data_IF_393479328427
#
_entry.id   IF_393479328427
#
_cell.length_a   1.000
_cell.length_b   1.000
_cell.length_c   1.000
_cell.angle_alpha   90.00
_cell.angle_beta   90.00
_cell.angle_gamma   90.00
#
_symmetry.space_group_name_H-M   'P 1'
#
loop_
_entity.id
_entity.type
_entity.pdbx_description
1 polymer ?
#
# COMPACT_ATOMS: atom_id res chain seq x y z
N UNK A 1 -9.83 -2.96 -41.05
CA UNK A 1 -9.82 -1.57 -39.97
C UNK A 1 -8.91 -2.13 -38.74
N UNK A 2 -7.85 -2.08 -38.23
CA UNK A 2 -7.06 -1.96 -37.38
C UNK A 2 -7.43 -1.29 -36.18
N UNK A 3 -8.44 -1.45 -35.56
CA UNK A 3 -8.71 -0.78 -33.88
C UNK A 3 -7.08 -0.05 -33.60
N UNK A 4 -7.30 1.36 -33.71
CA UNK A 4 -5.79 1.47 -32.81
C UNK A 4 -6.10 1.92 -31.62
N UNK A 5 -4.96 0.66 -30.66
CA UNK A 5 -5.37 0.18 -29.24
C UNK A 5 -5.02 1.80 -28.80
N UNK A 6 -5.75 2.04 -27.86
CA UNK A 6 -5.34 2.83 -27.01
C UNK A 6 -4.11 3.01 -26.24
N UNK A 7 -3.41 4.45 -26.07
CA UNK A 7 -2.04 3.82 -25.84
C UNK A 7 -1.88 5.01 -24.65
N UNK A 8 -1.42 4.85 -23.20
CA UNK A 8 -1.01 5.83 -22.51
C UNK A 8 0.61 6.39 -22.57
N UNK A 9 0.54 7.34 -22.06
CA UNK A 9 1.87 8.17 -22.29
C UNK A 9 2.62 7.87 -21.55
N UNK A 10 3.82 6.55 -21.84
CA UNK A 10 4.99 6.27 -21.77
C UNK A 10 5.68 6.85 -20.87
N UNK A 11 5.72 8.29 -21.08
CA UNK A 11 6.69 9.20 -20.60
C UNK A 11 6.05 9.41 -18.79
N UNK A 12 4.69 9.78 -18.86
CA UNK A 12 4.62 9.62 -17.44
C UNK A 12 3.64 8.82 -16.52
N UNK A 13 3.64 7.45 -17.55
CA UNK A 13 3.45 6.18 -16.98
C UNK A 13 5.08 6.03 -15.82
N UNK A 14 6.55 6.49 -16.95
CA UNK A 14 7.79 6.10 -16.42
C UNK A 14 8.00 7.29 -15.22
N UNK A 15 7.10 8.64 -15.11
CA UNK A 15 7.59 9.36 -14.09
C UNK A 15 6.62 8.56 -13.02
N UNK A 16 5.28 8.35 -12.91
CA UNK A 16 4.45 7.80 -12.18
C UNK A 16 5.36 6.85 -11.50
N UNK A 17 5.71 5.53 -12.14
CA UNK A 17 6.20 4.69 -11.57
C UNK A 17 7.70 4.57 -10.86
N UNK A 18 8.08 6.14 -10.74
CA UNK A 18 9.28 6.32 -10.12
C UNK A 18 9.44 7.32 -9.30
N UNK A 19 8.11 8.08 -9.36
CA UNK A 19 7.84 9.63 -8.64
C UNK A 19 6.68 8.61 -7.67
N UNK A 20 5.88 8.31 -7.64
CA UNK A 20 4.60 7.77 -6.85
C UNK A 20 4.59 6.58 -5.57
N UNK A 21 4.61 7.18 -4.81
CA UNK A 21 4.94 5.89 -3.67
C UNK A 21 3.52 5.68 -2.62
N UNK A 22 2.90 6.12 -2.91
CA UNK A 22 1.19 5.73 -1.99
C UNK A 22 0.33 6.84 -1.75
N UNK A 23 0.05 6.72 -0.40
CA UNK A 23 -0.65 8.05 0.38
C UNK A 23 -0.29 8.01 2.10
N UNK A 24 -0.45 9.50 2.52
CA UNK A 24 -0.24 10.23 3.67
C UNK A 24 0.86 10.86 3.83
N UNK A 25 1.51 10.87 5.04
CA UNK A 25 3.22 11.82 5.26
C UNK A 25 3.82 10.36 5.62
N UNK A 26 5.22 10.68 5.47
CA UNK A 26 6.58 10.42 5.45
C UNK A 26 7.07 10.43 7.06
N UNK A 27 6.36 11.57 7.60
CA UNK A 27 6.81 11.63 9.01
C UNK A 27 5.87 11.01 9.69
N UNK A 28 4.53 10.04 9.51
CA UNK A 28 3.65 9.39 10.33
C UNK A 28 4.75 8.40 10.77
N UNK A 29 4.18 8.39 12.48
CA UNK A 29 4.90 7.35 12.67
C UNK A 29 4.47 5.35 12.99
N UNK A 30 3.41 5.92 12.22
CA UNK A 30 3.09 4.18 11.50
C UNK A 30 2.54 3.79 10.18
N UNK A 31 3.66 2.69 9.56
CA UNK A 31 3.92 2.83 7.71
C UNK A 31 3.25 1.20 7.77
N UNK A 32 2.17 1.25 6.55
CA UNK A 32 2.03 0.19 5.37
C UNK A 32 2.40 0.28 4.65
N UNK A 33 2.80 -1.09 4.50
CA UNK A 33 3.72 -1.57 3.09
C UNK A 33 3.23 -2.88 2.42
N UNK A 34 2.45 -2.55 1.18
CA UNK A 34 1.74 -3.33 0.79
C UNK A 34 2.66 -3.88 -1.21
N UNK A 35 1.96 -4.67 -1.75
CA UNK A 35 2.39 -5.09 -2.90
C UNK A 35 2.28 -3.89 -3.80
N UNK A 36 0.66 -3.58 -4.20
CA UNK A 36 0.40 -2.81 -4.91
C UNK A 36 -1.22 -2.68 -5.18
N UNK A 37 -1.59 -1.83 -5.32
CA UNK A 37 -3.16 -1.07 -5.37
C UNK A 37 -3.80 -1.60 -5.78
N UNK A 38 -5.11 -2.22 -5.46
CA UNK A 38 -6.27 -2.61 -6.33
C UNK A 38 -6.32 -1.75 -7.20
N UNK A 39 -6.93 -2.05 -8.13
CA UNK A 39 -7.18 -0.96 -9.29
C UNK A 39 -7.10 -1.80 -10.75
N UNK A 40 -6.82 -0.42 -11.77
CA UNK A 40 -6.36 -0.85 -12.72
C UNK A 40 -6.91 -1.53 -13.83
N UNK A 41 -8.75 -1.84 -13.67
CA UNK A 41 -9.47 -2.86 -14.57
C UNK A 41 -9.84 -2.20 -16.25
N UNK A 42 -9.36 -0.95 -16.42
CA UNK A 42 -9.44 -0.54 -18.05
C UNK A 42 -8.65 0.62 -17.92
N UNK A 43 -8.11 0.79 -19.15
CA UNK A 43 -7.02 1.80 -20.02
C UNK A 43 -7.93 3.08 -19.15
N UNK A 44 -8.99 3.59 -19.17
CA UNK A 44 -9.91 4.72 -18.75
C UNK A 44 -9.42 4.57 -17.32
N UNK A 45 -9.67 3.84 -16.23
CA UNK A 45 -9.41 3.99 -14.98
C UNK A 45 -8.01 4.18 -15.26
N UNK A 46 -6.77 3.83 -15.26
CA UNK A 46 -5.47 3.93 -15.33
C UNK A 46 -5.17 5.46 -16.17
N UNK A 47 -5.65 5.84 -16.83
CA UNK A 47 -5.21 7.32 -17.52
C UNK A 47 -5.76 8.03 -16.91
N UNK A 48 -7.06 8.16 -16.21
CA UNK A 48 -7.41 8.78 -14.93
C UNK A 48 -6.32 9.28 -14.01
N UNK A 49 -6.39 8.36 -13.50
CA UNK A 49 -5.01 7.93 -11.98
C UNK A 49 -3.89 8.34 -12.69
N UNK A 50 -3.05 8.13 -13.76
CA UNK A 50 -2.63 9.20 -14.11
C UNK A 50 -2.35 10.87 -14.63
N UNK A 51 -3.54 10.80 -14.90
CA UNK A 51 -3.60 12.24 -15.59
C UNK A 51 -4.20 12.86 -13.95
N UNK A 52 -4.68 12.82 -13.35
CA UNK A 52 -4.85 13.06 -11.65
C UNK A 52 -3.88 13.58 -11.35
N UNK A 53 -2.75 12.59 -10.89
CA UNK A 53 -1.71 12.49 -10.39
C UNK A 53 -0.93 13.67 -10.78
N UNK A 54 -0.36 13.62 -12.36
CA UNK A 54 0.13 14.78 -12.65
C UNK A 54 -0.46 16.13 -12.95
N UNK A 55 -1.76 16.27 -12.47
CA UNK A 55 -2.29 17.80 -12.56
C UNK A 55 -2.29 18.10 -11.19
N UNK A 56 -2.50 17.14 -9.87
CA UNK A 56 -1.99 17.25 -8.55
C UNK A 56 -0.41 17.21 -8.24
N UNK A 57 0.84 17.66 -9.29
CA UNK A 57 1.80 18.12 -9.11
C UNK A 57 2.94 16.61 -9.13
N UNK A 58 2.43 15.16 -9.42
CA UNK A 58 3.62 14.66 -9.49
C UNK A 58 3.90 14.24 -8.28
N UNK A 59 3.02 14.21 -6.96
CA UNK A 59 3.63 14.25 -5.50
C UNK A 59 4.35 12.61 -5.12
N UNK A 60 5.41 12.58 -4.06
CA UNK A 60 5.68 11.06 -3.63
C UNK A 60 4.14 11.00 -3.35
N UNK A 61 3.79 11.29 -2.30
CA UNK A 61 1.97 10.81 -1.59
C UNK A 61 1.55 11.67 -1.57
N UNK A 62 0.30 10.92 -1.97
CA UNK A 62 -0.95 11.59 -2.18
C UNK A 62 -1.49 11.45 -0.96
N UNK A 63 -2.47 12.45 -0.51
CA UNK A 63 -3.98 12.76 -0.26
C UNK A 63 -4.91 11.29 -0.23
N UNK A 64 -4.74 10.39 0.38
CA UNK A 64 -5.70 8.96 -0.31
C UNK A 64 -7.18 9.35 -0.45
N UNK A 65 -8.04 10.37 0.35
CA UNK A 65 -9.21 10.57 0.48
C UNK A 65 -9.26 11.48 -1.30
N UNK A 66 -8.66 12.46 -1.03
CA UNK A 66 -8.80 13.86 -2.17
C UNK A 66 -8.34 13.60 -3.83
N UNK A 67 -7.19 12.16 -3.60
CA UNK A 67 -6.88 11.89 -4.70
C UNK A 67 -7.86 10.52 -5.65
N UNK A 68 -8.63 9.68 -4.48
CA UNK A 68 -9.36 8.58 -4.94
C UNK A 68 -10.96 9.81 -5.33
N UNK A 69 -11.11 10.57 -4.85
CA UNK A 69 -12.23 11.30 -5.10
C UNK A 69 -12.08 11.81 -6.50
N UNK A 70 -10.94 12.34 -6.70
CA UNK A 70 -10.25 13.22 -7.75
C UNK A 70 -10.22 11.99 -9.12
N UNK A 71 -10.19 11.07 -9.09
CA UNK A 71 -10.26 9.57 -9.80
C UNK A 71 -11.85 9.09 -10.06
N UNK A 72 -12.67 9.60 -9.23
CA UNK A 72 -13.84 9.33 -9.56
C UNK A 72 -14.49 8.09 -8.40
N UNK A 73 -13.99 7.64 -7.10
CA UNK A 73 -13.72 6.67 -6.54
C UNK A 73 -13.91 7.33 -4.83
N UNK A 74 -15.64 8.22 -4.75
CA UNK A 74 -15.84 8.83 -3.28
C UNK A 74 -16.48 8.08 -2.58
N UNK A 75 -16.92 6.79 -3.26
CA UNK A 75 -17.39 5.93 -1.87
C UNK A 75 -16.94 5.25 -0.70
N UNK A 76 -15.79 5.49 -0.85
CA UNK A 76 -14.82 5.08 0.39
C UNK A 76 -14.55 6.17 1.52
N UNK A 77 -15.58 7.61 1.17
CA UNK A 77 -15.12 8.96 2.05
C UNK A 77 -16.71 9.44 2.05
N UNK A 78 -17.16 9.72 0.87
CA UNK A 78 -18.67 10.11 1.13
C UNK A 78 -19.82 9.60 1.35
N UNK A 79 -21.06 9.65 1.64
CA UNK A 79 -22.05 9.31 2.04
C UNK A 79 -22.47 7.83 2.26
N UNK A 80 -22.76 7.31 2.93
CA UNK A 80 -22.97 5.72 2.98
C UNK A 80 -21.95 4.91 3.01
N UNK A 81 -20.47 5.32 3.30
CA UNK A 81 -18.61 5.22 3.02
C UNK A 81 -18.53 3.84 3.35
N UNK A 82 -18.41 3.53 2.06
CA UNK A 82 -18.47 1.74 1.77
C UNK A 82 -16.83 1.67 2.63
N UNK A 83 -16.55 0.66 2.97
CA UNK A 83 -15.54 0.21 3.61
C UNK A 83 -14.60 -1.00 2.56
N UNK A 84 -13.36 -0.01 2.35
CA UNK A 84 -12.27 -0.48 1.42
C UNK A 84 -11.87 -1.94 2.12
N UNK A 85 -11.91 -3.11 1.63
CA UNK A 85 -11.65 -4.56 2.53
C UNK A 85 -9.83 -4.13 3.00
N UNK A 86 -9.53 -3.81 2.04
CA UNK A 86 -7.57 -3.89 2.30
C UNK A 86 -6.96 -3.02 3.57
N UNK A 87 -7.80 -1.59 3.65
CA UNK A 87 -7.74 -0.66 4.55
C UNK A 87 -8.17 -0.73 5.68
N UNK A 88 -9.46 -1.56 5.92
CA UNK A 88 -10.28 -1.81 6.96
C UNK A 88 -9.61 -2.61 7.82
N UNK A 89 -8.77 -3.63 7.33
CA UNK A 89 -8.22 -4.26 8.03
C UNK A 89 -7.00 -3.41 8.89
N UNK A 90 -6.51 -2.71 7.75
CA UNK A 90 -4.81 -1.96 8.22
C UNK A 90 -5.22 -0.81 9.25
N UNK A 91 -6.48 -0.17 8.88
CA UNK A 91 -6.90 1.04 9.83
C UNK A 91 -7.28 -0.42 11.15
N UNK A 92 -7.70 -1.77 11.88
CA UNK A 92 -7.83 -1.94 12.91
C UNK A 92 -6.26 -2.45 13.34
N UNK A 93 -5.54 -2.63 12.68
CA UNK A 93 -3.66 -3.00 13.15
C UNK A 93 -3.73 -1.16 13.90
N UNK A 94 -4.29 0.03 12.90
CA UNK A 94 -3.83 1.50 13.04
C UNK A 94 -4.27 1.44 14.44
N UNK A 95 -5.37 1.26 15.08
CA UNK A 95 -6.44 1.18 16.08
C UNK A 95 -5.70 0.74 17.25
N UNK A 96 -5.27 -0.89 17.13
CA UNK A 96 -5.02 -1.12 18.05
C UNK A 96 -3.42 -1.13 18.29
N UNK A 97 -2.60 -0.35 17.60
CA UNK A 97 -1.13 0.15 17.83
C UNK A 97 -1.58 1.57 18.58
N UNK A 98 -2.65 2.03 18.92
CA UNK A 98 -2.97 3.39 19.42
C UNK A 98 -3.84 2.96 20.65
N UNK A 99 -4.09 1.68 20.97
CA UNK A 99 -4.46 1.28 21.79
C UNK A 99 -6.18 1.85 22.09
N UNK A 100 -6.37 1.80 21.03
CA UNK A 100 -7.83 2.38 20.93
C UNK A 100 -8.94 1.61 20.64
N UNK A 101 -10.16 1.66 21.05
CA UNK A 101 -11.29 0.70 20.93
C UNK A 101 -11.42 0.46 19.55
N UNK A 102 -11.48 -1.12 18.91
CA UNK A 102 -11.83 -1.35 17.74
C UNK A 102 -13.07 -1.71 17.30
N UNK A 103 -13.89 -0.64 16.61
CA UNK A 103 -15.62 -1.21 16.31
C UNK A 103 -15.87 -0.33 14.40
N UNK A 104 -16.84 -1.37 14.12
CA UNK A 104 -16.62 -0.88 12.75
C UNK A 104 -17.32 0.27 12.05
N UNK A 105 -17.68 0.97 13.37
CA UNK A 105 -18.09 2.54 12.77
C UNK A 105 -16.71 3.72 13.16
N UNK A 106 -16.08 3.31 13.82
CA UNK A 106 -14.96 4.18 14.22
C UNK A 106 -13.86 3.46 12.90
N UNK A 107 -13.45 2.35 12.55
CA UNK A 107 -12.64 1.95 11.43
C UNK A 107 -13.27 2.59 10.26
N UNK A 108 -14.88 3.26 9.53
CA UNK A 108 -15.34 3.53 8.52
C UNK A 108 -15.12 5.19 9.08
N UNK A 109 -15.32 6.22 10.19
CA UNK A 109 -14.79 7.36 10.32
C UNK A 109 -13.13 7.25 10.20
N UNK A 110 -12.51 6.65 10.63
CA UNK A 110 -10.92 6.70 10.82
C UNK A 110 -10.80 6.77 8.65
N UNK A 111 -11.55 5.77 8.09
CA UNK A 111 -11.04 5.47 6.73
C UNK A 111 -11.30 6.93 6.22
N UNK A 112 -12.69 7.06 6.66
CA UNK A 112 -12.93 8.81 5.90
C UNK A 112 -12.48 9.65 6.44
N UNK A 113 -11.53 10.04 7.34
CA UNK A 113 -10.92 11.31 7.77
C UNK A 113 -9.43 11.36 8.17
N UNK A 114 -9.28 9.64 8.87
CA UNK A 114 -7.59 9.83 9.27
C UNK A 114 -6.52 9.23 8.29
N UNK A 115 -7.32 7.80 8.26
CA UNK A 115 -6.22 6.68 7.74
C UNK A 115 -5.63 7.26 6.64
N UNK A 116 -4.15 7.35 6.13
CA UNK A 116 -3.05 7.84 4.85
C UNK A 116 -3.45 9.51 4.81
N UNK A 117 -3.98 10.12 5.49
CA UNK A 117 -4.21 11.91 5.56
C UNK A 117 -2.47 12.15 5.50
N UNK A 118 -2.40 13.56 5.17
CA UNK A 118 -1.13 14.56 5.09
C UNK A 118 -1.14 14.82 7.10
N UNK A 119 -2.28 14.67 7.34
CA UNK A 119 -1.86 15.14 8.81
C UNK A 119 -2.09 14.06 9.94
N UNK A 120 -2.32 12.70 9.18
CA UNK A 120 -2.24 11.59 10.18
C UNK A 120 -1.40 10.80 10.56
N UNK A 121 -1.72 10.14 11.50
CA UNK A 121 -0.60 8.97 11.86
C UNK A 121 -0.18 7.55 11.12
N UNK A 122 -0.94 7.74 9.72
CA UNK A 122 -0.46 6.54 8.57
C UNK A 122 0.27 6.98 7.76
N UNK A 123 0.91 6.15 7.27
CA UNK A 123 1.27 6.27 5.61
C UNK A 123 1.50 5.09 5.05
N UNK A 124 0.54 5.02 3.70
CA UNK A 124 0.82 3.70 2.60
C UNK A 124 1.24 3.60 1.65
N UNK A 125 1.92 2.95 1.82
CA UNK A 125 2.96 3.04 0.53
C UNK A 125 2.97 1.38 -0.22
N UNK A 126 3.21 1.35 -1.45
CA UNK A 126 3.37 0.11 -2.23
C UNK A 126 4.36 -0.10 -2.89
N UNK A 127 5.31 -1.09 -2.94
CA UNK A 127 6.24 -1.91 -3.73
C UNK A 127 6.52 -1.82 -4.90
N UNK A 128 4.98 -2.20 -5.97
CA UNK A 128 4.41 -2.02 -7.04
C UNK A 128 3.86 -0.78 -7.51
N UNK A 129 4.32 0.24 -8.58
CA UNK A 129 3.16 1.96 -8.04
C UNK A 129 2.17 1.72 -8.95
N UNK A 130 1.91 0.37 -10.17
CA UNK A 130 0.84 -0.09 -11.04
C UNK A 130 0.23 -0.51 -10.44
N UNK A 131 -1.73 -0.02 -10.42
CA UNK A 131 -2.45 -0.82 -10.04
C UNK A 131 -3.06 -2.23 -10.86
N UNK A 132 -3.38 -3.03 -10.32
CA UNK A 132 -3.79 -4.42 -10.60
C UNK A 132 -5.31 -4.37 -10.10
N UNK A 133 -6.35 -4.87 -10.77
CA UNK A 133 -6.97 -5.94 -9.83
C UNK A 133 -7.00 -7.35 -9.61
N UNK A 134 -5.68 -7.98 -10.32
CA UNK A 134 -5.03 -8.98 -9.66
C UNK A 134 -3.88 -9.52 -9.88
N UNK A 135 -3.38 -10.39 -9.30
CA UNK A 135 -1.57 -10.67 -9.93
C UNK A 135 -1.77 -11.14 -11.14
N UNK A 136 -2.82 -11.96 -11.52
CA UNK A 136 -3.04 -12.69 -12.85
C UNK A 136 -3.37 -11.91 -14.18
N UNK A 137 -3.52 -10.37 -13.61
CA UNK A 137 -3.97 -9.63 -14.66
C UNK A 137 -3.18 -8.65 -14.62
N UNK A 138 -2.77 -8.55 -15.90
CA UNK A 138 -1.71 -7.89 -16.25
C UNK A 138 -2.14 -6.85 -17.88
N UNK A 139 -2.59 -5.36 -17.47
CA UNK A 139 -2.92 -4.93 -18.96
C UNK A 139 -2.02 -3.90 -19.13
N UNK A 140 -0.96 -3.78 -19.06
CA UNK A 140 0.06 -2.37 -19.28
C UNK A 140 0.93 -2.96 -20.27
N UNK A 141 1.10 -4.31 -20.48
CA UNK A 141 1.37 -4.70 -22.04
C UNK A 141 0.94 -4.51 -23.18
N UNK A 142 -0.57 -4.32 -23.02
CA UNK A 142 -1.47 -3.64 -23.96
C UNK A 142 -1.23 -2.47 -23.80
N UNK A 143 -1.26 -1.75 -22.93
CA UNK A 143 -1.47 -0.47 -23.44
C UNK A 143 -0.24 0.63 -23.06
N UNK A 144 1.04 -0.17 -23.15
CA UNK A 144 2.78 1.04 -23.39
C UNK A 144 3.02 0.01 -24.22
N UNK A 145 4.23 1.24 -24.69
CA UNK A 145 5.42 0.77 -25.45
C UNK A 145 6.57 0.34 -24.70
N UNK A 146 6.65 0.39 -23.29
CA UNK A 146 7.49 -0.54 -22.82
C UNK A 146 8.27 -1.78 -22.13
N UNK A 147 9.37 -1.99 -22.77
CA UNK A 147 9.42 -3.68 -22.44
C UNK A 147 9.30 -3.95 -21.77
N UNK A 148 9.72 -3.39 -20.67
CA UNK A 148 9.61 -3.64 -19.14
C UNK A 148 8.01 -4.38 -18.69
N UNK A 149 7.07 -3.83 -19.15
CA UNK A 149 5.95 -3.48 -19.10
C UNK A 149 5.33 -4.89 -19.98
N UNK A 150 5.90 -5.49 -20.49
CA UNK A 150 5.51 -6.73 -21.94
C UNK A 150 4.47 -7.73 -20.29
N UNK A 151 4.98 -7.94 -19.43
CA UNK A 151 4.36 -9.17 -18.64
C UNK A 151 4.44 -8.44 -17.22
N UNK A 152 4.18 -8.96 -16.37
CA UNK A 152 4.17 -8.87 -14.35
C UNK A 152 5.46 -9.22 -14.08
N UNK A 153 6.07 -9.96 -14.57
CA UNK A 153 7.63 -10.42 -13.99
C UNK A 153 8.67 -9.54 -14.76
N UNK A 154 8.53 -9.34 -15.76
CA UNK A 154 9.46 -8.38 -16.13
C UNK A 154 9.27 -7.05 -15.62
N UNK A 155 7.63 -6.64 -15.29
CA UNK A 155 7.93 -5.43 -14.98
C UNK A 155 8.37 -5.38 -13.08
N UNK A 156 7.91 -6.33 -12.45
CA UNK A 156 8.42 -6.76 -11.00
C UNK A 156 9.92 -6.66 -10.91
N UNK A 157 10.56 -7.77 -11.99
CA UNK A 157 12.33 -7.56 -11.76
C UNK A 157 12.47 -6.05 -11.96
N UNK A 158 11.99 -5.42 -13.16
CA UNK A 158 12.58 -4.09 -13.49
C UNK A 158 12.47 -2.51 -12.23
N UNK A 159 11.32 -3.08 -11.75
CA UNK A 159 10.76 -1.83 -10.93
C UNK A 159 11.13 -2.07 -9.10
N UNK A 160 11.05 -3.69 -8.62
CA UNK A 160 10.78 -3.49 -7.45
C UNK A 160 12.20 -3.24 -6.59
N UNK A 161 13.80 -3.84 -7.69
CA UNK A 161 14.57 -3.44 -7.05
C UNK A 161 14.99 -2.38 -6.54
N UNK A 162 14.56 -0.97 -7.18
CA UNK A 162 14.75 -0.03 -6.74
C UNK A 162 13.83 0.58 -5.56
N UNK A 163 12.94 0.19 -5.79
CA UNK A 163 11.67 0.39 -4.84
C UNK A 163 11.74 -0.11 -3.74
N UNK A 164 11.99 -1.13 -3.99
CA UNK A 164 13.04 -1.88 -2.15
C UNK A 164 14.17 -0.61 -1.44
N UNK A 165 14.72 -0.94 -2.13
CA UNK A 165 16.05 0.57 -2.15
C UNK A 165 15.75 1.68 -1.17
N UNK A 166 14.61 2.15 -2.40
CA UNK A 166 14.11 3.17 -1.64
C UNK A 166 12.85 3.56 -0.79
N UNK A 167 12.30 2.45 -0.78
CA UNK A 167 11.17 2.48 1.18
C UNK A 167 12.17 1.91 1.64
N UNK A 168 13.43 1.31 2.00
CA UNK A 168 14.65 1.55 3.33
C UNK A 168 15.14 2.44 2.98
N UNK A 169 15.40 3.50 2.21
CA UNK A 169 16.05 5.09 2.41
C UNK A 169 15.31 5.46 3.20
N UNK A 170 13.88 5.43 2.55
CA UNK A 170 12.84 6.60 3.50
C UNK A 170 12.58 6.00 4.98
N UNK A 171 12.35 4.31 4.99
CA UNK A 171 12.31 4.59 6.86
C UNK A 171 13.51 4.80 7.27
N UNK A 172 14.54 4.84 6.73
CA UNK A 172 15.88 4.88 7.51
C UNK A 172 15.99 6.65 7.62
N UNK A 173 15.48 7.24 6.66
CA UNK A 173 15.63 8.87 6.76
C UNK A 173 14.50 9.56 7.83
N UNK A 174 13.11 8.92 7.94
CA UNK A 174 12.51 9.15 8.48
C UNK A 174 12.11 8.56 9.87
N UNK A 175 12.68 7.69 10.55
CA UNK A 175 12.50 6.93 11.64
C UNK A 175 11.44 6.55 11.89
N UNK A 176 10.40 5.90 11.10
CA UNK A 176 8.62 5.65 12.10
C UNK A 176 9.24 4.84 12.74
N UNK A 177 7.86 4.60 13.56
CA UNK A 177 7.96 3.94 15.17
C UNK A 177 7.81 2.38 14.29
N UNK A 178 6.89 2.14 13.66
CA UNK A 178 6.47 0.52 12.98
C UNK A 178 6.30 0.74 11.68
N UNK A 179 6.88 -0.37 10.79
CA UNK A 179 6.41 -0.37 9.48
C UNK A 179 5.66 -1.76 9.31
N UNK A 180 4.25 -1.99 8.87
CA UNK A 180 4.11 -3.55 8.74
C UNK A 180 4.29 -3.62 7.13
N UNK A 181 4.55 -4.76 6.86
CA UNK A 181 4.84 -5.16 5.50
C UNK A 181 3.43 -6.01 5.40
N UNK A 182 2.12 -6.46 4.72
CA UNK A 182 1.89 -7.03 4.46
C UNK A 182 1.80 -8.11 2.91
N UNK A 183 1.32 -9.52 3.27
CA UNK A 183 1.53 -10.29 1.91
C UNK A 183 3.02 -11.22 1.98
N UNK A 184 2.37 -12.64 2.16
CA UNK A 184 4.04 -13.34 2.29
C UNK A 184 4.33 -13.36 1.39
N UNK A 185 4.06 -13.77 0.13
CA UNK A 185 4.25 -14.24 -1.23
C UNK A 185 5.09 -12.64 -1.75
N UNK A 186 5.69 -11.90 -0.88
CA UNK A 186 6.42 -11.14 -1.22
C UNK A 186 7.42 -10.66 -0.17
N UNK A 187 7.80 -11.93 0.80
CA UNK A 187 8.73 -11.79 2.17
C UNK A 187 9.72 -11.27 1.28
N UNK A 188 10.53 -12.45 0.59
CA UNK A 188 12.06 -11.89 0.30
C UNK A 188 12.27 -10.73 -0.72
N UNK A 189 10.97 -9.52 -0.73
CA UNK A 189 10.79 -8.35 -0.83
C UNK A 189 11.26 -7.39 0.40
N UNK A 190 10.56 -8.34 1.47
CA UNK A 190 10.29 -7.26 2.96
C UNK A 190 11.67 -7.91 3.89
N UNK A 191 12.55 -9.03 3.68
CA UNK A 191 13.65 -9.21 3.43
C UNK A 191 14.51 -8.19 3.27
N UNK A 192 14.58 -7.65 2.21
CA UNK A 192 15.50 -6.79 1.10
C UNK A 192 15.58 -5.62 1.81
N UNK A 193 14.17 -4.95 1.90
CA UNK A 193 14.27 -3.58 2.32
C UNK A 193 14.71 -3.49 3.81
N UNK A 194 14.18 -4.84 4.63
CA UNK A 194 14.45 -4.31 6.36
C UNK A 194 15.82 -4.69 6.46
N UNK A 195 16.11 -5.98 5.64
CA UNK A 195 17.60 -6.71 6.32
C UNK A 195 17.84 -7.15 7.40
N UNK A 196 16.08 -7.56 8.00
CA UNK A 196 16.64 -7.68 9.09
C UNK A 196 16.19 -9.33 9.54
N UNK A 197 16.71 -10.01 10.60
CA UNK A 197 16.17 -11.78 11.06
C UNK A 197 14.88 -11.30 11.68
N UNK A 198 14.14 -12.15 10.62
CA UNK A 198 12.44 -12.46 11.56
C UNK A 198 12.27 -13.15 13.04
N UNK A 199 11.70 -12.57 14.03
CA UNK A 199 11.34 -13.56 14.81
C UNK A 199 9.57 -13.61 14.80
N UNK A 200 9.53 -15.09 14.46
CA UNK A 200 8.39 -15.63 14.46
C UNK A 200 6.66 -15.57 15.61
N UNK A 201 5.95 -15.07 15.36
CA UNK A 201 4.46 -15.44 16.53
C UNK A 201 3.26 -15.68 15.36
N UNK A 202 2.90 -16.27 16.47
CA UNK A 202 1.38 -17.09 15.84
C UNK A 202 0.33 -16.28 16.74
N UNK A 203 -0.37 -16.30 15.84
CA UNK A 203 -2.00 -15.06 15.72
C UNK A 203 -2.84 -16.17 15.54
N UNK A 204 -3.38 -17.01 16.17
CA UNK A 204 -4.58 -18.06 15.38
C UNK A 204 -4.11 -19.28 14.42
N UNK A 205 -4.49 -19.03 13.50
CA UNK A 205 -3.96 -19.80 12.39
C UNK A 205 -3.06 -19.08 11.54
N UNK A 206 -2.65 -17.78 11.76
CA UNK A 206 -1.86 -17.56 11.13
C UNK A 206 -0.33 -16.52 11.76
N UNK A 207 0.90 -16.36 11.16
CA UNK A 207 1.75 -16.24 11.20
C UNK A 207 2.37 -14.44 11.39
N UNK A 208 2.88 -13.73 12.59
CA UNK A 208 3.67 -12.62 11.73
C UNK A 208 4.69 -12.62 12.67
N UNK A 209 5.67 -11.84 11.56
CA UNK A 209 7.45 -11.71 11.33
C UNK A 209 7.99 -10.04 11.91
N UNK A 210 8.42 -10.80 13.20
CA UNK A 210 8.70 -9.47 13.93
C UNK A 210 10.10 -9.15 14.33
N UNK A 211 10.44 -8.02 13.54
CA UNK A 211 12.29 -7.64 13.43
C UNK A 211 12.81 -6.01 13.80
N UNK A 212 14.04 -5.49 14.24
CA UNK A 212 13.65 -4.11 14.43
C UNK A 212 15.16 -3.90 13.23
N UNK A 213 14.30 -2.95 12.25
CA UNK A 213 15.53 -1.99 11.66
C UNK A 213 15.77 -0.62 11.99
N UNK A 214 17.04 -0.66 13.03
CA UNK A 214 17.41 0.62 13.75
C UNK A 214 16.31 0.39 14.92
N UNK A 215 15.44 1.84 15.54
CA UNK A 215 14.80 2.32 15.64
C UNK A 215 13.12 1.91 15.54
N UNK A 216 13.42 1.09 13.96
CA UNK A 216 12.07 0.95 13.40
C UNK A 216 11.49 -0.67 13.87
N UNK A 217 10.08 -0.78 14.56
CA UNK A 217 9.82 -1.84 14.45
C UNK A 217 8.95 -2.50 13.27
N UNK A 218 9.81 -3.70 12.44
CA UNK A 218 9.18 -3.91 11.04
C UNK A 218 8.47 -5.54 11.53
N UNK A 219 7.07 -5.30 10.88
CA UNK A 219 6.46 -6.66 11.21
C UNK A 219 6.42 -7.30 9.72
N UNK A 220 6.12 -8.54 9.22
CA UNK A 220 5.82 -9.13 8.21
C UNK A 220 4.22 -9.64 8.47
N UNK A 221 3.36 -9.81 7.55
CA UNK A 221 2.49 -10.02 7.99
C UNK A 221 1.15 -10.91 7.10
N UNK A 222 0.35 -11.41 7.25
CA UNK A 222 -0.70 -11.87 6.21
C UNK A 222 -0.91 -10.80 5.70
N UNK A 223 -1.74 -11.07 4.11
CA UNK A 223 -2.39 -10.05 3.19
C UNK A 223 -3.90 -10.03 3.60
N UNK A 224 -4.33 -8.39 3.93
CA UNK A 224 -5.56 -8.24 4.20
C UNK A 224 -7.30 -9.03 3.45
N UNK A 225 -6.60 -9.68 2.20
CA UNK A 225 -7.57 -10.51 0.99
C UNK A 225 -7.38 -11.75 1.66
N UNK A 226 -6.09 -12.28 2.61
CA UNK A 226 -5.95 -13.58 2.34
C UNK A 226 -7.21 -14.49 3.08
N UNK A 227 -7.74 -15.61 2.10
CA UNK A 227 -8.56 -16.65 2.56
C UNK A 227 -8.83 -16.94 4.23
N UNK A 228 -9.61 -17.25 4.76
CA UNK A 228 -9.88 -16.93 6.41
C UNK A 228 -9.47 -16.34 7.17
N UNK A 229 -8.83 -15.01 6.87
CA UNK A 229 -8.04 -13.90 8.11
C UNK A 229 -9.57 -13.39 8.15
N UNK A 230 -9.15 -13.10 9.38
CA UNK A 230 -10.55 -12.41 10.35
C UNK A 230 -10.33 -11.13 10.74
N UNK A 231 -11.26 -9.62 11.00
CA UNK A 231 -10.96 -8.90 11.95
C UNK A 231 -10.07 -8.90 12.87
N UNK A 232 -10.25 -9.97 13.90
CA UNK A 232 -9.61 -10.33 15.18
C UNK A 232 -8.09 -10.17 14.76
N UNK A 233 -8.02 -10.99 13.86
CA UNK A 233 -6.42 -11.61 13.42
C UNK A 233 -5.75 -9.92 13.51
N UNK A 234 -6.32 -8.84 12.79
CA UNK A 234 -5.38 -7.40 12.26
C UNK A 234 -5.26 -6.95 14.21
N UNK A 235 -6.17 -6.86 15.00
CA UNK A 235 -6.60 -6.49 15.81
C UNK A 235 -5.79 -6.85 17.06
N UNK A 236 -5.44 -7.89 16.96
CA UNK A 236 -4.39 -8.86 18.09
C UNK A 236 -3.08 -8.16 17.59
N UNK A 237 -2.85 -8.27 15.87
CA UNK A 237 -1.24 -7.84 15.23
C UNK A 237 -1.22 -6.67 15.87
N UNK A 238 -2.37 -5.36 16.03
CA UNK A 238 -2.02 -4.15 16.22
C UNK A 238 -1.85 -3.89 17.94
N UNK A 239 -2.19 -4.57 18.73
CA UNK A 239 -2.28 -4.95 19.98
C UNK A 239 -0.39 -5.32 20.24
N UNK A 240 -0.37 -6.42 19.67
CA UNK A 240 0.93 -7.33 19.67
C UNK A 240 2.69 -6.07 19.37
N UNK A 241 1.85 -5.43 18.27
CA UNK A 241 2.85 -4.46 17.76
C UNK A 241 2.89 -3.13 18.54
N UNK A 242 2.11 -2.82 19.69
CA UNK A 242 2.05 -1.56 20.49
C UNK A 242 2.88 -2.45 22.03
N UNK A 243 2.73 -3.50 21.96
CA UNK A 243 3.16 -4.05 23.15
C UNK A 243 4.90 -4.07 22.98
N UNK A 244 5.43 -4.57 21.86
CA UNK A 244 6.92 -4.54 21.11
C UNK A 244 7.03 -3.01 21.05
N UNK A 245 6.41 -1.78 21.41
CA UNK A 245 7.07 -0.48 21.16
C UNK A 245 7.34 -0.09 22.78
N UNK A 246 6.84 -0.37 23.77
CA UNK A 246 6.71 -0.47 25.30
C UNK A 246 7.82 -0.49 25.63
#
# INVERSE_FOLDING_TARGET
>A
MTSQTARLNDALLKRFMHGFYGYGNLHAPFWFVGMEEGGGKSFDEIATRLRVWQMRGEKLTEDVMDYHVDIGMPDFFYDKIKLQPTWAKLIRVLLGLQGREVDKSIVKQTQAMAFARPSGDSCLLELLPLPSPSINTWRYGEYSGLSYLVNRDTYVMHIAPNRAARIRQYILDHHPKSVLFYGMRYQDWWDKITGVSFQSRTLGKFRAHFGWLDQTLCVSAAHPACPGITNDYFEQLGQLMREQLE
#
